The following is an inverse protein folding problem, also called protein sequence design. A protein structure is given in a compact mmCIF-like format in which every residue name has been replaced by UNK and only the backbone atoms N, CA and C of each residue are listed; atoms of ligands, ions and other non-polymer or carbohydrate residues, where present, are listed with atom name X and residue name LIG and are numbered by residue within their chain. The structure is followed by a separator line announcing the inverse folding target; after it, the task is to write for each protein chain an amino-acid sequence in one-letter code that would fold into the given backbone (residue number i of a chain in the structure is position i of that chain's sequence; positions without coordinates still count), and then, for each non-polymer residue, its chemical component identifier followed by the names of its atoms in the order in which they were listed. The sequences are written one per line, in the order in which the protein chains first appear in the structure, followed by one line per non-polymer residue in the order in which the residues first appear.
data_IF_163964939325
#
_entry.id   IF_163964939325
#
_cell.length_a   1.000
_cell.length_b   1.000
_cell.length_c   1.000
_cell.angle_alpha   90.00
_cell.angle_beta   90.00
_cell.angle_gamma   90.00
#
_symmetry.space_group_name_H-M   'P 1'
#
loop_
_entity.id
_entity.type
_entity.pdbx_description
1 polymer ?
#
# COMPACT_ATOMS: atom_id res chain seq x y z
N UNK A 1 16.03 -13.56 -7.00
CA UNK A 1 14.96 -12.84 -5.81
C UNK A 1 15.20 -12.69 -4.61
N UNK A 2 15.20 -12.12 -3.79
CA UNK A 2 15.67 -11.53 -2.56
C UNK A 2 14.10 -12.70 -1.59
N UNK A 3 14.67 -12.15 -0.40
CA UNK A 3 13.73 -12.67 0.67
C UNK A 3 12.68 -11.87 1.04
N UNK A 4 11.70 -12.13 1.22
CA UNK A 4 10.13 -12.13 1.80
C UNK A 4 9.84 -11.15 0.28
N UNK A 5 9.09 -11.46 -1.25
CA UNK A 5 8.69 -10.93 -1.95
C UNK A 5 7.18 -10.62 -1.30
N UNK A 6 6.65 -9.13 -1.24
CA UNK A 6 5.41 -8.80 -0.89
C UNK A 6 4.18 -8.48 -1.36
N UNK A 7 4.80 -8.17 -2.76
CA UNK A 7 3.61 -6.98 -4.06
C UNK A 7 4.70 -7.33 -5.46
N UNK A 8 3.85 -7.40 -6.57
CA UNK A 8 4.57 -7.88 -7.91
C UNK A 8 3.55 -7.10 -8.38
N UNK A 9 3.47 -5.74 -9.94
CA UNK A 9 2.92 -5.26 -10.26
C UNK A 9 4.01 -4.88 -11.69
N UNK A 10 2.53 -4.74 -12.94
CA UNK A 10 3.48 -4.75 -14.15
C UNK A 10 2.97 -3.51 -14.75
N UNK A 11 4.28 -3.11 -15.30
CA UNK A 11 4.28 -1.69 -15.99
C UNK A 11 4.48 -1.90 -16.93
N UNK A 12 4.29 -1.23 -18.35
CA UNK A 12 4.84 -1.29 -19.77
C UNK A 12 5.37 -3.11 -20.23
N UNK A 13 6.60 -3.20 -20.32
CA UNK A 13 7.45 -4.02 -20.54
C UNK A 13 7.95 -5.07 -19.51
N UNK A 14 8.05 -4.35 -18.42
CA UNK A 14 8.30 -4.56 -16.96
C UNK A 14 7.83 -5.22 -15.98
N UNK A 15 7.86 -6.50 -15.13
CA UNK A 15 7.75 -6.65 -13.50
C UNK A 15 8.68 -5.75 -12.82
N UNK A 16 7.86 -5.57 -11.72
CA UNK A 16 8.45 -4.92 -10.70
C UNK A 16 8.03 -5.71 -9.57
N UNK A 17 9.23 -6.30 -8.91
CA UNK A 17 8.88 -6.91 -7.33
C UNK A 17 9.13 -6.12 -6.41
N UNK A 18 8.25 -6.19 -5.54
CA UNK A 18 8.67 -5.49 -4.23
C UNK A 18 9.10 -6.05 -3.20
N UNK A 19 10.36 -6.37 -2.46
CA UNK A 19 10.80 -7.43 -1.68
C UNK A 19 11.37 -7.23 -0.55
N UNK A 20 10.69 -6.99 0.61
CA UNK A 20 10.33 -6.84 1.53
C UNK A 20 11.90 -7.13 2.32
N UNK A 21 11.85 -7.77 2.87
CA UNK A 21 12.70 -8.24 4.13
C UNK A 21 14.20 -7.75 3.71
N UNK A 22 14.86 -8.33 2.21
CA UNK A 22 15.74 -7.78 1.27
C UNK A 22 16.18 -6.09 0.94
N UNK A 23 15.00 -5.58 1.38
CA UNK A 23 14.62 -3.97 0.83
C UNK A 23 15.00 -3.73 -0.46
N UNK A 24 14.37 -4.28 -1.01
CA UNK A 24 15.19 -3.80 -2.90
C UNK A 24 13.10 -4.04 -3.81
N UNK A 25 13.63 -3.59 -4.74
CA UNK A 25 12.71 -3.46 -5.94
C UNK A 25 12.99 -4.33 -7.28
N UNK A 26 12.96 -5.26 -7.69
CA UNK A 26 14.07 -6.39 -8.27
C UNK A 26 12.90 -5.74 -9.86
N UNK A 27 13.74 -5.33 -11.11
CA UNK A 27 13.06 -4.94 -12.34
C UNK A 27 13.40 -6.07 -13.29
N UNK A 28 12.57 -6.63 -13.64
CA UNK A 28 12.41 -7.95 -14.79
C UNK A 28 11.71 -7.87 -16.01
N UNK A 29 12.47 -8.15 -17.25
CA UNK A 29 11.82 -7.86 -18.53
C UNK A 29 11.35 -8.83 -18.59
N UNK A 30 9.40 -8.50 -18.64
CA UNK A 30 8.21 -9.21 -18.63
C UNK A 30 8.38 -10.31 -20.11
N UNK A 31 8.65 -10.39 -21.16
CA UNK A 31 8.92 -11.27 -22.15
C UNK A 31 10.02 -12.36 -22.15
N UNK A 32 11.14 -11.99 -21.73
CA UNK A 32 12.09 -12.93 -21.32
C UNK A 32 12.80 -13.03 -19.84
N UNK A 33 12.01 -12.81 -19.15
CA UNK A 33 12.58 -13.09 -17.53
C UNK A 33 14.02 -12.44 -16.84
N UNK A 34 14.44 -11.94 -17.91
CA UNK A 34 15.41 -11.22 -17.26
C UNK A 34 15.93 -9.90 -16.38
N UNK A 35 16.62 -10.19 -15.62
CA UNK A 35 16.95 -9.06 -14.73
C UNK A 35 17.21 -7.64 -15.22
N UNK A 36 16.62 -7.04 -15.06
CA UNK A 36 16.78 -5.29 -15.47
C UNK A 36 17.84 -4.36 -14.53
N UNK A 37 17.20 -4.75 -13.22
CA UNK A 37 17.95 -3.94 -12.06
C UNK A 37 17.21 -4.22 -11.07
N UNK A 38 18.01 -4.40 -9.85
CA UNK A 38 17.79 -4.15 -8.31
C UNK A 38 18.02 -2.87 -8.04
N UNK A 39 16.85 -2.34 -7.56
CA UNK A 39 16.69 -0.95 -6.63
C UNK A 39 16.71 -1.39 -5.34
N UNK A 40 18.31 -0.54 -4.51
CA UNK A 40 17.73 -0.71 -3.59
C UNK A 40 16.80 0.31 -2.38
N UNK A 41 16.33 -0.25 -1.42
CA UNK A 41 15.31 0.46 -0.80
C UNK A 41 15.62 0.51 0.51
N UNK A 42 17.26 1.18 0.68
CA UNK A 42 17.88 1.96 2.04
C UNK A 42 17.89 3.23 1.79
N UNK A 43 17.76 2.99 3.38
CA UNK A 43 18.16 5.28 4.02
C UNK A 43 19.31 5.69 4.13
N UNK A 44 19.55 7.01 4.14
CA UNK A 44 21.12 7.14 3.81
C UNK A 44 21.92 6.36 4.77
N UNK A 45 21.38 5.82 6.02
CA UNK A 45 22.00 5.54 7.16
C UNK A 45 22.90 3.99 6.77
N UNK A 46 21.72 3.60 5.75
CA UNK A 46 21.86 2.19 5.45
C UNK A 46 20.92 1.47 5.88
N UNK A 47 20.12 1.71 6.67
CA UNK A 47 18.85 1.16 7.43
C UNK A 47 17.80 0.68 6.20
N UNK A 48 17.51 -0.68 6.42
CA UNK A 48 16.31 -0.98 5.49
C UNK A 48 15.36 -0.33 5.51
N UNK A 49 14.39 0.57 4.47
CA UNK A 49 13.24 0.63 4.48
C UNK A 49 11.90 -0.09 4.53
N UNK A 50 12.01 -1.55 4.32
CA UNK A 50 11.16 -2.72 4.42
C UNK A 50 10.17 -2.47 3.38
N UNK A 51 9.80 -1.76 1.51
CA UNK A 51 9.35 -1.82 1.08
C UNK A 51 7.77 -3.09 1.04
N UNK A 52 6.97 -2.31 0.56
CA UNK A 52 5.43 -3.37 0.78
C UNK A 52 4.59 -3.23 -0.10
N UNK A 53 4.30 -2.36 -0.92
CA UNK A 53 3.41 -2.15 -2.09
C UNK A 53 3.92 -1.48 -3.21
N UNK A 54 3.49 -1.39 -4.49
CA UNK A 54 3.69 -0.86 -5.20
C UNK A 54 2.51 -0.03 -6.62
N UNK A 55 2.82 1.39 -6.54
CA UNK A 55 1.51 1.71 -7.61
C UNK A 55 2.50 2.64 -8.61
N UNK A 56 1.34 2.85 -9.89
CA UNK A 56 2.28 3.22 -10.92
C UNK A 56 1.08 5.06 -11.04
N UNK A 57 1.88 5.69 -11.56
CA UNK A 57 1.40 6.38 -12.48
C UNK A 57 1.87 7.21 -13.20
N UNK A 58 1.18 7.41 -14.69
CA UNK A 58 2.15 8.19 -16.11
C UNK A 58 4.09 7.19 -16.00
N UNK A 59 4.78 7.38 -15.88
CA UNK A 59 6.40 7.33 -16.08
C UNK A 59 6.69 7.26 -14.75
N UNK A 60 5.88 7.12 -13.22
CA UNK A 60 6.57 6.81 -11.98
C UNK A 60 6.04 5.91 -11.20
N UNK A 61 7.07 4.88 -10.87
CA UNK A 61 6.26 3.85 -9.81
C UNK A 61 6.17 4.61 -8.31
N UNK A 62 5.65 4.30 -7.38
CA UNK A 62 5.34 5.14 -6.20
C UNK A 62 5.57 3.59 -5.18
N UNK A 63 6.44 3.38 -3.97
CA UNK A 63 6.50 2.28 -3.43
C UNK A 63 6.73 2.86 -1.76
N UNK A 64 5.27 2.02 -0.88
CA UNK A 64 5.30 2.71 0.26
C UNK A 64 6.23 1.54 1.18
N UNK A 65 6.80 2.02 2.32
CA UNK A 65 7.75 1.31 2.98
C UNK A 65 7.52 1.37 4.69
N UNK A 66 7.82 0.23 5.45
CA UNK A 66 7.30 0.21 6.69
C UNK A 66 8.16 1.43 7.51
N UNK A 67 9.02 1.96 7.30
CA UNK A 67 9.97 3.41 7.59
C UNK A 67 9.21 4.72 7.56
N UNK A 68 8.05 4.44 7.11
CA UNK A 68 6.95 5.86 7.22
C UNK A 68 7.66 6.45 5.66
N UNK A 69 7.99 5.95 4.89
CA UNK A 69 8.13 6.50 3.64
C UNK A 69 7.41 6.05 2.42
N UNK A 70 7.60 7.00 1.51
CA UNK A 70 7.03 6.20 -0.29
C UNK A 70 7.97 7.06 -0.95
N UNK A 71 8.74 5.89 -1.63
CA UNK A 71 9.65 6.26 -2.93
C UNK A 71 9.09 6.34 -4.10
N UNK A 72 9.69 7.18 -4.72
CA UNK A 72 9.04 7.46 -6.49
C UNK A 72 10.29 7.32 -7.05
N UNK A 73 9.96 6.09 -7.91
CA UNK A 73 10.86 5.52 -9.11
C UNK A 73 11.04 6.07 -10.73
N UNK A 74 11.73 6.73 -11.15
CA UNK A 74 11.46 6.65 -12.45
C UNK A 74 11.53 5.45 -13.21
N UNK A 75 10.65 5.02 -13.81
CA UNK A 75 10.33 3.46 -15.13
C UNK A 75 11.26 3.55 -16.26
N UNK A 76 11.95 4.96 -16.70
CA UNK A 76 12.86 4.88 -17.62
C UNK A 76 14.73 4.50 -17.00
N UNK A 77 14.98 5.35 -15.99
CA UNK A 77 15.98 5.39 -15.45
C UNK A 77 16.48 4.20 -14.42
N UNK A 78 15.27 3.30 -13.79
CA UNK A 78 15.15 2.61 -13.22
C UNK A 78 15.89 3.32 -11.94
N UNK A 79 15.41 4.72 -11.37
CA UNK A 79 16.43 4.90 -10.51
C UNK A 79 15.52 5.68 -9.10
N UNK A 80 15.58 5.86 -7.70
CA UNK A 80 14.59 6.66 -7.14
C UNK A 80 14.82 7.88 -7.19
N UNK A 81 14.23 8.82 -7.44
CA UNK A 81 14.56 10.37 -7.84
C UNK A 81 13.59 10.96 -7.04
N UNK A 82 13.12 11.04 -5.71
CA UNK A 82 12.45 11.32 -4.85
C UNK A 82 11.47 10.13 -3.64
N UNK A 83 11.97 10.91 -2.47
CA UNK A 83 11.44 10.55 -1.39
C UNK A 83 10.30 11.17 -0.27
N UNK A 84 8.99 11.05 -0.03
CA UNK A 84 8.20 11.62 1.16
C UNK A 84 8.14 10.98 2.12
N UNK A 85 7.55 11.56 3.44
CA UNK A 85 7.57 11.15 4.50
C UNK A 85 5.57 10.72 4.84
N UNK A 86 5.43 10.07 5.35
CA UNK A 86 3.75 9.95 5.38
C UNK A 86 3.10 9.04 7.07
N UNK A 87 2.63 8.71 7.35
CA UNK A 87 2.54 7.76 8.61
C UNK A 87 2.93 6.88 9.08
N UNK A 88 2.36 5.77 10.05
CA UNK A 88 3.63 4.69 10.39
C UNK A 88 3.26 3.55 9.82
N UNK A 89 4.21 2.60 9.38
CA UNK A 89 4.04 1.65 9.31
C UNK A 89 3.35 1.75 7.43
N UNK A 90 3.46 2.57 6.56
CA UNK A 90 2.83 2.47 5.46
C UNK A 90 2.62 0.84 4.63
N UNK A 91 1.09 0.76 4.67
CA UNK A 91 1.13 -1.00 3.75
C UNK A 91 -0.25 -1.27 3.11
N UNK A 92 -0.58 -0.15 2.69
CA UNK A 92 -0.82 -0.33 1.04
C UNK A 92 -0.66 0.69 0.40
N UNK A 93 -0.74 1.21 -0.81
CA UNK A 93 -0.77 2.72 -1.90
C UNK A 93 -1.89 1.75 -2.92
N UNK A 94 -2.42 3.19 -3.09
CA UNK A 94 -2.98 3.53 -4.51
C UNK A 94 -2.75 4.65 -5.02
N UNK A 95 -3.33 4.89 -6.30
CA UNK A 95 -3.58 6.03 -7.33
C UNK A 95 -4.94 6.71 -7.18
N UNK A 96 -5.21 7.95 -6.81
CA UNK A 96 -6.47 8.36 -7.18
C UNK A 96 -6.74 10.02 -7.34
N UNK A 97 -7.05 10.41 -8.51
CA UNK A 97 -7.18 11.88 -9.13
C UNK A 97 -5.72 12.74 -8.36
N UNK A 98 -4.55 12.57 -9.14
CA UNK A 98 -3.60 12.69 -9.58
C UNK A 98 -2.56 12.79 -7.89
N UNK A 99 -3.36 11.68 -7.18
CA UNK A 99 -3.22 11.83 -5.97
C UNK A 99 -2.67 10.43 -5.24
N UNK A 100 -1.53 10.18 -4.43
CA UNK A 100 -1.54 8.78 -3.99
C UNK A 100 -2.10 8.84 -2.28
N UNK A 101 -2.66 7.49 -2.22
CA UNK A 101 -3.27 7.29 -0.94
C UNK A 101 -2.77 5.94 -0.31
N UNK A 102 -2.26 6.20 0.70
CA UNK A 102 -1.25 5.58 2.00
C UNK A 102 -2.01 5.15 3.12
N UNK A 103 -2.51 3.90 3.12
CA UNK A 103 -2.91 3.44 4.75
C UNK A 103 -2.00 3.21 5.25
N UNK A 104 -1.78 3.87 6.65
CA UNK A 104 -0.78 3.91 7.78
C UNK A 104 -1.29 2.57 8.61
N UNK A 105 -0.75 1.47 8.73
CA UNK A 105 -1.08 0.35 9.58
C UNK A 105 -0.70 0.64 10.97
N UNK A 106 0.65 1.63 11.55
CA UNK A 106 1.06 1.32 12.82
C UNK A 106 2.06 -0.03 13.13
N UNK A 107 1.90 -0.99 12.09
CA UNK A 107 2.48 -1.92 12.43
C UNK A 107 1.88 -3.01 13.54
N UNK A 108 2.91 -3.58 13.52
CA UNK A 108 2.66 -5.12 14.49
C UNK A 108 3.26 -4.89 15.92
N UNK A 109 4.20 -3.89 16.03
CA UNK A 109 5.42 -3.63 17.19
C UNK A 109 4.53 -3.20 18.42
N UNK A 110 3.68 -4.22 19.39
CA UNK A 110 3.02 -4.39 20.07
C UNK A 110 3.68 -3.35 21.72
N UNK A 111 5.04 -3.61 21.19
CA UNK A 111 6.28 -3.29 22.50
C UNK A 111 6.48 -1.86 22.34
N UNK A 112 6.32 -1.01 21.33
CA UNK A 112 6.32 -0.23 21.14
C UNK A 112 5.36 1.47 22.18
N UNK A 113 4.35 0.54 22.37
CA UNK A 113 2.98 0.97 23.35
C UNK A 113 2.51 2.14 22.56
N UNK A 114 2.67 2.32 21.15
CA UNK A 114 2.26 3.63 20.39
C UNK A 114 0.69 3.12 19.65
N UNK A 115 0.82 1.71 19.77
CA UNK A 115 -0.43 1.05 19.18
C UNK A 115 -0.29 0.67 17.73
N UNK A 116 -1.79 0.60 17.11
CA UNK A 116 -2.09 0.85 15.20
C UNK A 116 -2.01 1.99 15.40
N UNK A 117 -2.03 2.76 13.77
CA UNK A 117 -2.00 3.75 13.52
C UNK A 117 -3.86 3.64 13.01
N UNK A 118 -4.31 4.23 12.76
CA UNK A 118 -5.72 4.25 12.03
C UNK A 118 -5.90 5.16 11.15
N UNK A 119 -4.99 5.93 9.86
CA UNK A 119 -4.94 6.86 8.79
C UNK A 119 -4.85 6.24 7.45
N UNK A 120 -5.28 7.20 6.83
CA UNK A 120 -4.57 7.37 5.19
C UNK A 120 -4.05 8.39 4.73
N UNK A 121 -2.72 8.19 4.58
CA UNK A 121 -1.92 9.43 4.02
C UNK A 121 -2.18 9.88 2.29
N UNK A 122 -2.39 11.34 2.54
CA UNK A 122 -2.92 11.84 1.09
C UNK A 122 -1.61 12.58 0.76
N UNK A 123 -0.90 12.20 -0.25
CA UNK A 123 0.38 12.78 -0.92
C UNK A 123 -0.34 13.09 -2.52
N UNK A 124 0.21 14.44 -2.82
CA UNK A 124 -0.38 15.23 -4.04
C UNK A 124 1.03 14.57 -4.66
N UNK A 125 0.84 14.48 -5.76
CA UNK A 125 1.78 13.84 -6.75
C UNK A 125 2.60 14.67 -7.71
N UNK A 126 1.68 16.15 -8.08
CA UNK A 126 3.13 17.03 -8.17
C UNK A 126 3.52 17.29 -7.83
N UNK A 127 4.22 18.12 -6.17
CA UNK A 127 4.30 18.28 -5.33
C UNK A 127 5.30 17.36 -4.53
N UNK A 128 5.11 16.11 -4.75
CA UNK A 128 4.88 14.51 -4.16
C UNK A 128 5.46 15.24 -2.38
N UNK A 129 4.55 15.75 -1.62
CA UNK A 129 4.24 16.24 -0.36
C UNK A 129 2.83 15.50 0.29
N UNK A 130 3.23 15.22 1.22
CA UNK A 130 1.71 14.90 2.20
C UNK A 130 1.00 16.00 1.89
N UNK A 131 -0.46 15.84 1.48
CA UNK A 131 -0.98 17.24 1.68
C UNK A 131 -2.58 17.29 2.69
N UNK A 132 -2.75 15.58 3.13
CA UNK A 132 -3.49 15.85 4.44
C UNK A 132 -3.59 14.32 4.91
N UNK A 133 -3.78 13.90 6.38
CA UNK A 133 -4.31 12.80 6.62
C UNK A 133 -5.99 12.31 7.09
N UNK A 134 -5.84 11.27 6.46
CA UNK A 134 -7.86 10.88 6.81
C UNK A 134 -7.92 9.50 7.76
N UNK A 135 -8.58 9.90 9.21
CA UNK A 135 -9.09 8.54 9.84
C UNK A 135 -9.45 7.49 9.29
N UNK A 136 -9.81 6.81 8.98
CA UNK A 136 -10.67 5.47 8.25
C UNK A 136 -10.72 4.52 9.77
N UNK A 137 -9.97 4.12 10.09
CA UNK A 137 -10.21 3.34 11.51
C UNK A 137 -8.80 2.40 12.24
N UNK A 138 -8.83 1.73 13.18
CA UNK A 138 -7.47 0.99 13.32
C UNK A 138 -7.41 -0.02 12.57
N UNK A 139 -5.56 0.20 12.01
CA UNK A 139 -4.90 -1.00 11.14
C UNK A 139 -5.04 -1.09 10.06
N UNK A 140 -5.63 0.00 9.07
CA UNK A 140 -5.80 0.08 7.60
C UNK A 140 -5.06 -0.31 6.98
N UNK A 141 -4.92 -2.03 5.74
CA UNK A 141 -4.34 -2.07 5.12
C UNK A 141 -4.03 -2.08 4.00
N UNK A 142 -5.26 -3.17 3.05
CA UNK A 142 -5.37 -2.76 1.75
C UNK A 142 -6.33 -1.91 1.31
N UNK A 143 -5.75 -1.31 0.42
CA UNK A 143 -6.16 0.23 -0.28
C UNK A 143 -6.52 0.13 -1.76
N UNK A 144 -7.29 -0.01 -2.77
CA UNK A 144 -7.56 0.21 -3.77
C UNK A 144 -8.38 1.74 -4.05
N UNK A 145 -7.95 2.14 -5.53
CA UNK A 145 -8.84 3.01 -6.38
C UNK A 145 -10.45 1.95 -6.92
N UNK A 146 -11.43 3.06 -6.77
CA UNK A 146 -12.71 2.41 -7.05
C UNK A 146 -12.81 3.25 -8.09
N UNK A 147 -14.02 3.42 -8.86
CA UNK A 147 -14.83 3.87 -9.63
C UNK A 147 -15.41 5.28 -8.98
N UNK A 148 -15.24 6.23 -9.36
CA UNK A 148 -16.26 7.97 -9.20
C UNK A 148 -15.27 8.52 -8.24
N UNK A 149 -14.40 8.29 -8.49
CA UNK A 149 -13.23 9.14 -7.26
C UNK A 149 -13.52 8.25 -5.91
N UNK A 150 -13.32 7.39 -5.94
CA UNK A 150 -13.22 6.78 -4.53
C UNK A 150 -11.85 5.52 -4.31
N UNK A 151 -11.76 5.57 -3.14
CA UNK A 151 -10.75 4.53 -2.64
C UNK A 151 -11.52 3.67 -1.52
N UNK A 152 -11.27 2.81 -1.35
CA UNK A 152 -11.40 1.81 -0.74
C UNK A 152 -10.40 1.05 0.06
N UNK A 153 -10.73 1.05 1.47
CA UNK A 153 -9.79 0.19 2.58
C UNK A 153 -10.50 -0.65 3.60
N UNK A 154 -9.76 -1.60 3.35
CA UNK A 154 -9.83 -2.80 4.82
C UNK A 154 -8.82 -2.11 6.06
N UNK A 155 -9.77 -2.49 7.09
CA UNK A 155 -9.21 -2.16 8.69
C UNK A 155 -9.52 -3.38 8.82
N UNK A 156 -8.00 -3.75 10.05
CA UNK A 156 -8.10 -5.09 10.55
C UNK A 156 -7.96 -5.08 12.14
N UNK A 157 -8.70 -3.99 12.84
CA UNK A 157 -8.82 -3.51 14.09
C UNK A 157 -7.80 -3.16 14.79
N UNK A 158 -8.28 -2.98 16.22
CA UNK A 158 -6.79 -2.69 16.67
C UNK A 158 -6.03 -4.52 17.26
N UNK A 159 -6.86 -5.31 17.17
CA UNK A 159 -6.65 -6.91 17.35
C UNK A 159 -6.70 -7.34 16.30
N UNK A 160 -6.33 -7.81 15.53
CA UNK A 160 -6.13 -8.84 14.53
C UNK A 160 -7.00 -9.96 14.74
N UNK A 161 -6.76 -11.09 15.98
CA UNK A 161 -7.41 -12.30 16.45
C UNK A 161 -8.49 -12.06 16.60
N UNK A 162 -9.09 -10.82 17.11
CA UNK A 162 -10.64 -10.35 17.41
C UNK A 162 -11.31 -10.29 16.38
N UNK A 163 -10.69 -10.53 15.07
CA UNK A 163 -11.44 -10.06 14.09
C UNK A 163 -12.04 -9.06 13.78
N UNK A 164 -12.04 -7.86 14.19
CA UNK A 164 -12.51 -6.66 13.92
C UNK A 164 -12.05 -5.95 12.65
N UNK A 165 -12.71 -6.49 11.93
CA UNK A 165 -12.46 -5.78 10.26
C UNK A 165 -13.55 -5.37 9.80
N UNK A 166 -13.07 -4.15 9.21
CA UNK A 166 -13.77 -3.00 8.33
C UNK A 166 -13.42 -2.63 7.67
N UNK A 167 -14.42 -2.19 6.82
CA UNK A 167 -14.71 -1.75 4.97
C UNK A 167 -15.40 -0.50 5.08
N UNK A 168 -14.69 0.67 4.55
CA UNK A 168 -14.70 1.93 4.67
C UNK A 168 -14.20 1.99 3.04
N UNK A 169 -14.81 3.28 2.93
CA UNK A 169 -15.04 4.21 1.36
C UNK A 169 -14.86 5.96 1.72
N UNK A 170 -13.54 6.24 0.85
CA UNK A 170 -13.56 7.43 1.00
C UNK A 170 -13.41 8.14 -0.51
N UNK A 171 -14.38 9.55 -0.27
CA UNK A 171 -14.90 10.16 -1.47
C UNK A 171 -13.65 11.09 -1.51
N UNK A 172 -12.44 11.09 -2.53
CA UNK A 172 -12.28 11.17 -2.68
C UNK A 172 -11.94 13.00 -3.11
N UNK A 173 -12.78 13.80 -3.69
CA UNK A 173 -13.27 14.91 -3.39
C UNK A 173 -13.04 15.70 -2.24
N UNK A 174 -13.98 15.03 -1.24
CA UNK A 174 -14.52 15.68 0.07
C UNK A 174 -13.31 14.86 1.13
N UNK A 175 -12.76 14.00 0.92
CA UNK A 175 -12.21 12.98 2.25
C UNK A 175 -12.87 12.72 2.99
N UNK A 176 -14.17 12.55 2.67
CA UNK A 176 -15.47 12.38 3.96
C UNK A 176 -15.94 10.52 3.74
N UNK A 177 -15.47 10.08 5.12
CA UNK A 177 -15.19 8.58 5.13
C UNK A 177 -16.97 8.12 5.09
N UNK A 178 -16.96 6.96 4.78
CA UNK A 178 -18.24 6.21 4.78
C UNK A 178 -17.88 4.65 5.13
N UNK A 179 -18.36 4.18 5.97
CA UNK A 179 -18.35 2.78 6.39
C UNK A 179 -19.46 2.17 6.15
N UNK A 180 -18.84 0.84 4.99
CA UNK A 180 -19.22 -0.13 4.19
C UNK A 180 -19.48 -1.10 5.53
N UNK A 181 -21.23 -1.21 5.41
CA UNK A 181 -21.18 -2.66 6.85
C UNK A 181 -20.98 -3.88 6.72
N UNK A 182 -19.67 -3.64 5.94
CA UNK A 182 -19.24 -5.52 5.67
C UNK A 182 -17.63 -5.62 6.71
N UNK A 183 -17.44 -6.62 7.16
CA UNK A 183 -16.39 -7.04 7.65
C UNK A 183 -15.28 -7.67 6.19
N UNK A 184 -14.19 -7.25 6.08
CA UNK A 184 -13.70 -7.51 5.03
C UNK A 184 -12.08 -7.50 5.50
N UNK A 185 -11.92 -8.82 5.33
CA UNK A 185 -10.07 -9.16 5.54
C UNK A 185 -9.17 -8.40 3.90
N UNK A 186 -9.43 -9.12 2.95
CA UNK A 186 -9.17 -8.62 1.65
C UNK A 186 -10.22 -8.06 0.64
N UNK A 187 -9.77 -7.81 -0.16
CA UNK A 187 -11.07 -7.06 -1.35
C UNK A 187 -10.40 -7.11 -2.81
N UNK A 188 -10.56 -7.16 -4.04
CA UNK A 188 -10.71 -6.30 -5.46
C UNK A 188 -11.36 -6.19 -5.63
N UNK A 189 -11.76 -5.22 -6.75
CA UNK A 189 -12.62 -4.17 -7.47
C UNK A 189 -12.03 -4.46 -9.08
N UNK A 190 -13.01 -4.95 -9.99
CA UNK A 190 -13.23 -4.78 -10.93
C UNK A 190 -14.18 -4.68 -11.86
N UNK A 191 -14.10 -3.31 -12.57
CA UNK A 191 -15.47 -2.18 -13.01
C UNK A 191 -15.95 -1.38 -11.88
N UNK A 192 -17.23 -2.19 -12.03
CA UNK A 192 -18.21 -2.03 -10.77
C UNK A 192 -18.24 -2.85 -9.72
N UNK A 193 -17.97 -3.68 -9.85
CA UNK A 193 -18.07 -4.84 -9.15
C UNK A 193 -16.54 -4.96 -7.32
N UNK A 194 -16.80 -5.19 -6.68
CA UNK A 194 -15.86 -5.89 -5.43
C UNK A 194 -16.20 -6.92 -5.39
N UNK A 195 -15.37 -7.63 -4.88
CA UNK A 195 -14.92 -8.96 -4.76
C UNK A 195 -14.99 -9.01 -3.23
N UNK A 196 -15.18 -9.32 -1.93
CA UNK A 196 -15.06 -9.18 -0.80
C UNK A 196 -14.55 -10.86 -0.36
N UNK A 197 -13.39 -10.79 0.55
CA UNK A 197 -12.78 -12.61 0.88
C UNK A 197 -12.49 -12.23 2.43
N UNK A 198 -13.31 -12.97 3.04
CA UNK A 198 -12.92 -12.75 4.59
C UNK A 198 -12.93 -14.65 4.87
N UNK A 199 -11.84 -15.05 6.07
CA UNK A 199 -11.42 -16.33 6.31
C UNK A 199 -11.33 -16.59 8.31
N UNK A 200 -12.82 -17.49 8.35
CA UNK A 200 -12.51 -17.66 9.34
C UNK A 200 -12.05 -18.73 10.04
N UNK A 201 -10.91 -17.89 10.85
CA UNK A 201 -9.88 -18.89 11.53
C UNK A 201 -9.97 -20.57 12.41
N UNK A 202 -11.49 -19.93 12.97
CA UNK A 202 -12.13 -21.23 13.98
C UNK A 202 -12.58 -22.13 13.03
N UNK A 203 -13.13 -21.56 12.36
CA UNK A 203 -14.32 -22.86 11.82
C UNK A 203 -13.14 -23.27 10.23
N UNK A 204 -11.99 -22.93 9.72
CA UNK A 204 -11.33 -23.00 8.58
C UNK A 204 -12.33 -22.98 7.10
N UNK A 205 -12.97 -22.02 7.06
CA UNK A 205 -13.43 -21.47 6.29
C UNK A 205 -13.45 -19.84 5.61
N UNK A 206 -13.96 -20.04 4.06
CA UNK A 206 -13.41 -18.80 2.89
C UNK A 206 -14.67 -18.47 2.77
N UNK A 207 -15.29 -17.26 2.70
CA UNK A 207 -16.21 -16.87 2.23
C UNK A 207 -15.88 -15.50 1.08
N UNK A 208 -16.46 -15.09 -0.32
CA UNK A 208 -16.18 -14.36 -1.04
C UNK A 208 -18.17 -13.83 -1.38
#
# INVERSE_FOLDING_TARGET
LGDTANDMAIYGSKVYVVVNISSTVEVIDFRTGTSLKQIQMQAENGSSRQPRYITFHKEKAYVCSYDGTVARIDTTSLSIDAITTVGRNPDGICVQNEKLYISNSGGLDYSSGLGVDNTVSVVDIATFKESSKIIVGPNPGKIIAGPDETVYVATRGEDIEAGDYNFVKIDCRTNKVTQCNEKVQNFAIDGDIAYLYNYNYTTQTSSI
#
